data_IF_859162086848
#
_entry.id   IF_859162086848
#
_cell.length_a   1.000
_cell.length_b   1.000
_cell.length_c   1.000
_cell.angle_alpha   90.00
_cell.angle_beta   90.00
_cell.angle_gamma   90.00
#
_symmetry.space_group_name_H-M   'P 1'
#
loop_
_entity.id
_entity.type
_entity.pdbx_description
1 polymer ?
#
# COMPACT_ATOMS: atom_id res chain seq x y z
N UNK A 1 -20.82 2.99 2.11
CA UNK A 1 -20.55 2.09 2.03
C UNK A 1 -19.45 1.86 2.68
N UNK A 2 -19.10 0.72 3.65
CA UNK A 2 -17.59 0.87 4.94
C UNK A 2 -16.54 -0.17 3.78
N UNK A 3 -15.58 0.43 3.45
CA UNK A 3 -14.51 0.57 2.68
C UNK A 3 -14.07 -1.05 3.58
N UNK A 4 -14.53 -2.27 2.41
CA UNK A 4 -13.78 -3.54 2.73
C UNK A 4 -12.09 -3.55 2.74
N UNK A 5 -11.55 -3.58 4.18
CA UNK A 5 -10.42 -3.58 3.96
C UNK A 5 -9.69 -4.65 4.34
N UNK A 6 -8.63 -5.60 3.68
CA UNK A 6 -7.88 -6.86 3.40
C UNK A 6 -6.37 -6.16 4.40
N UNK A 7 -5.90 -7.03 5.38
CA UNK A 7 -4.76 -7.08 6.32
C UNK A 7 -4.15 -8.70 5.99
N UNK A 8 -3.34 -8.40 5.29
CA UNK A 8 -2.77 -9.57 5.02
C UNK A 8 -0.94 -9.33 5.58
N UNK A 9 -1.02 -10.62 6.84
CA UNK A 9 0.11 -10.92 7.47
C UNK A 9 1.08 -12.13 7.05
N UNK A 10 2.18 -11.93 7.02
CA UNK A 10 2.94 -13.04 6.55
C UNK A 10 2.93 -13.97 8.08
N UNK A 11 3.66 -15.68 7.66
CA UNK A 11 3.31 -16.70 9.18
C UNK A 11 4.14 -16.22 9.98
N UNK A 12 3.48 -16.32 11.10
CA UNK A 12 3.76 -15.90 12.81
C UNK A 12 3.71 -14.62 13.39
N UNK A 13 3.14 -13.69 12.61
CA UNK A 13 3.05 -12.41 12.72
C UNK A 13 2.60 -12.42 13.74
N UNK A 14 3.21 -11.54 15.20
CA UNK A 14 1.79 -11.24 16.58
C UNK A 14 0.57 -10.09 16.46
N UNK A 15 -0.57 -10.82 16.92
CA UNK A 15 -1.93 -10.22 16.83
C UNK A 15 -1.82 -8.57 17.45
N UNK A 16 -0.61 -8.36 18.52
CA UNK A 16 -0.60 -6.86 18.71
C UNK A 16 -0.45 -5.89 17.83
N UNK A 17 0.49 -6.01 17.03
CA UNK A 17 1.19 -5.69 15.55
C UNK A 17 -0.48 -5.35 14.53
N UNK A 18 -0.85 -6.56 14.51
CA UNK A 18 -2.36 -6.48 13.40
C UNK A 18 -3.36 -5.67 13.99
N UNK A 19 -3.38 -5.57 15.59
CA UNK A 19 -4.44 -4.66 15.84
C UNK A 19 -3.98 -3.51 16.01
N UNK A 20 -2.83 -3.14 16.23
CA UNK A 20 -2.11 -1.75 16.05
C UNK A 20 -2.72 -1.23 14.96
N UNK A 21 -1.81 -1.86 13.60
CA UNK A 21 -2.26 -1.35 12.30
C UNK A 21 -3.77 -1.08 11.94
N UNK A 22 -4.62 -2.34 12.21
CA UNK A 22 -5.91 -2.31 12.33
C UNK A 22 -7.10 -0.26 13.22
N UNK A 23 -6.02 -0.51 13.95
CA UNK A 23 -6.47 0.87 14.43
C UNK A 23 -6.13 1.58 14.10
N UNK A 24 -4.76 2.36 13.35
CA UNK A 24 -4.06 3.33 12.24
C UNK A 24 -4.97 3.35 11.54
N UNK A 25 -5.35 2.15 10.59
CA UNK A 25 -6.38 2.47 9.39
C UNK A 25 -7.73 3.36 9.76
N UNK A 26 -8.51 2.57 10.52
CA UNK A 26 -9.45 2.85 11.35
C UNK A 26 -10.02 4.75 11.65
N UNK A 27 -8.40 5.25 11.96
CA UNK A 27 -7.91 6.27 12.91
C UNK A 27 -8.65 7.68 11.31
N UNK A 28 -7.90 6.75 10.38
CA UNK A 28 -7.85 7.73 8.90
C UNK A 28 -9.70 7.59 8.32
N UNK A 29 -9.90 6.23 8.08
CA UNK A 29 -11.04 6.07 7.55
C UNK A 29 -12.43 6.38 7.83
N UNK A 30 -12.77 6.68 9.49
CA UNK A 30 -13.26 6.88 10.29
C UNK A 30 -14.13 8.06 10.26
N UNK A 31 -12.63 9.26 9.58
CA UNK A 31 -12.40 10.50 9.54
C UNK A 31 -13.09 11.25 8.43
N UNK A 32 -13.32 10.35 6.97
CA UNK A 32 -13.62 10.74 5.74
C UNK A 32 -14.49 10.34 5.08
N UNK A 33 -15.43 11.07 4.59
CA UNK A 33 -16.61 10.75 3.64
C UNK A 33 -17.09 9.41 3.30
N UNK A 34 -17.67 8.61 3.41
CA UNK A 34 -17.52 7.39 3.16
C UNK A 34 -18.01 7.50 1.22
N UNK A 35 -18.26 8.05 1.05
CA UNK A 35 -18.34 8.18 -0.42
C UNK A 35 -17.37 8.34 -1.58
N UNK A 36 -16.23 9.48 -0.79
CA UNK A 36 -14.86 9.24 -0.96
C UNK A 36 -13.79 7.98 -0.65
N UNK A 37 -14.32 7.35 0.24
CA UNK A 37 -13.60 5.95 0.51
C UNK A 37 -12.86 4.87 -0.92
N UNK A 38 -11.95 4.60 -1.18
CA UNK A 38 -12.05 3.29 -1.87
C UNK A 38 -12.47 1.84 -1.74
N UNK A 39 -13.46 1.67 -2.81
CA UNK A 39 -13.78 0.59 -2.52
C UNK A 39 -13.12 -0.88 -2.15
N UNK A 40 -12.17 -1.05 -2.08
CA UNK A 40 -11.57 -2.03 -1.59
C UNK A 40 -10.22 -1.18 -1.15
N UNK A 41 -9.01 -1.61 -0.25
CA UNK A 41 -7.74 -1.53 0.12
C UNK A 41 -7.58 -2.74 1.08
N UNK A 42 -6.08 -3.13 0.48
CA UNK A 42 -5.36 -4.16 0.98
C UNK A 42 -3.78 -4.05 1.31
N UNK A 43 -3.87 -3.90 2.42
CA UNK A 43 -2.36 -3.85 3.36
C UNK A 43 -1.81 -4.97 3.53
N UNK A 44 -0.59 -4.96 2.88
CA UNK A 44 0.40 -6.55 3.11
C UNK A 44 1.43 -6.13 4.00
N UNK A 45 1.48 -7.11 4.99
CA UNK A 45 3.00 -7.10 5.77
C UNK A 45 3.87 -8.51 5.44
N UNK A 46 5.03 -7.49 5.06
CA UNK A 46 6.18 -8.15 4.96
C UNK A 46 7.02 -8.38 5.96
N UNK A 47 7.44 -9.97 6.12
CA UNK A 47 8.49 -10.27 7.38
C UNK A 47 9.99 -9.37 7.27
N UNK A 48 10.72 -9.08 5.96
CA UNK A 48 11.71 -9.03 5.87
C UNK A 48 11.63 -7.92 4.33
N UNK A 49 12.98 -7.43 4.22
CA UNK A 49 12.53 -6.20 2.94
C UNK A 49 13.27 -6.87 1.68
N UNK A 50 13.54 -8.52 2.05
CA UNK A 50 14.01 -8.99 0.56
C UNK A 50 12.62 -9.82 -0.06
N UNK A 51 12.15 -10.18 0.90
CA UNK A 51 10.36 -10.76 0.56
C UNK A 51 9.81 -9.66 -0.22
N UNK A 52 9.39 -8.24 0.12
CA UNK A 52 8.91 -7.26 0.06
C UNK A 52 9.66 -7.04 -1.85
N UNK A 53 11.11 -7.20 -1.70
CA UNK A 53 11.75 -6.20 -3.30
C UNK A 53 11.70 -8.15 -4.00
N UNK A 54 11.58 -9.04 -3.68
CA UNK A 54 11.29 -9.99 -4.82
C UNK A 54 9.71 -9.76 -5.42
N UNK A 55 8.89 -9.86 -4.23
CA UNK A 55 7.47 -9.31 -4.35
C UNK A 55 7.54 -8.57 -5.91
N UNK A 56 7.81 -7.16 -5.74
CA UNK A 56 8.17 -5.79 -6.54
C UNK A 56 8.30 -6.00 -7.71
N UNK A 57 9.88 -7.14 -7.32
CA UNK A 57 10.50 -7.37 -8.77
C UNK A 57 9.31 -8.41 -9.61
N UNK A 58 9.37 -9.46 -9.33
CA UNK A 58 7.99 -10.29 -10.15
C UNK A 58 6.79 -9.51 -10.34
N UNK A 59 6.22 -8.70 -9.60
CA UNK A 59 4.79 -7.86 -9.67
C UNK A 59 5.30 -7.10 -10.96
N UNK A 60 6.54 -6.09 -11.03
CA UNK A 60 7.18 -5.39 -11.88
C UNK A 60 6.94 -6.10 -13.01
N UNK A 61 7.41 -6.84 -13.14
CA UNK A 61 8.02 -7.92 -14.75
C UNK A 61 6.74 -8.07 -15.29
N UNK A 62 5.83 -9.20 -14.10
CA UNK A 62 4.51 -10.03 -14.99
C UNK A 62 3.66 -8.54 -15.71
N UNK A 63 3.32 -7.26 -14.98
CA UNK A 63 2.87 -6.18 -15.38
C UNK A 63 3.35 -5.05 -16.73
N UNK A 64 4.74 -5.52 -16.89
CA UNK A 64 5.36 -4.86 -17.60
C UNK A 64 6.04 -3.10 -16.99
N UNK A 65 5.57 -3.00 -16.15
CA UNK A 65 6.32 -1.69 -15.24
C UNK A 65 7.52 -1.54 -15.20
N UNK A 66 7.78 -0.21 -15.62
CA UNK A 66 9.27 0.37 -15.84
C UNK A 66 9.21 1.88 -14.73
N UNK A 67 9.19 1.26 -13.56
CA UNK A 67 9.63 2.59 -12.64
C UNK A 67 10.89 2.05 -11.74
N UNK A 68 11.41 3.07 -11.30
CA UNK A 68 12.38 2.86 -10.13
C UNK A 68 12.48 2.07 -9.13
N UNK A 69 13.60 2.39 -8.66
CA UNK A 69 13.56 0.77 -7.35
C UNK A 69 12.63 1.72 -6.18
N UNK A 70 11.57 0.39 -5.77
CA UNK A 70 10.62 1.48 -4.63
C UNK A 70 11.66 1.36 -3.66
N UNK A 71 11.64 2.67 -3.24
CA UNK A 71 13.08 3.18 -1.77
C UNK A 71 12.59 2.89 -0.40
N UNK A 72 13.57 2.93 0.30
CA UNK A 72 13.71 2.34 1.80
C UNK A 72 12.98 2.40 2.62
N UNK A 73 11.09 2.80 2.03
CA UNK A 73 10.69 3.76 2.78
C UNK A 73 9.95 2.57 3.93
N UNK A 74 9.12 2.93 4.98
CA UNK A 74 8.69 2.11 6.06
C UNK A 74 7.43 1.80 5.69
N UNK A 75 6.61 2.25 5.09
CA UNK A 75 5.52 1.73 4.01
C UNK A 75 5.70 2.50 2.89
N UNK A 76 4.75 1.80 1.80
CA UNK A 76 4.38 2.47 0.24
C UNK A 76 3.21 1.73 -0.22
N UNK A 77 2.64 2.84 -1.00
CA UNK A 77 1.39 2.53 -1.77
C UNK A 77 1.89 2.59 -3.39
N UNK A 78 0.97 1.33 -3.71
CA UNK A 78 0.56 1.35 -5.17
C UNK A 78 -0.66 0.59 -5.58
N UNK A 79 -0.74 0.82 -7.23
CA UNK A 79 -1.87 0.28 -7.64
C UNK A 79 -2.51 -0.30 -8.57
N UNK A 80 -0.74 -1.08 -9.04
CA UNK A 80 -0.89 -1.43 -10.46
C UNK A 80 -1.73 -2.47 -10.88
N UNK A 81 -2.64 -3.36 -9.97
CA UNK A 81 -3.38 -3.81 -10.12
C UNK A 81 -5.11 -3.39 -10.62
N UNK A 82 -5.03 -1.86 -10.30
CA UNK A 82 -6.19 -1.11 -10.77
C UNK A 82 -7.05 -1.16 -9.40
N UNK A 83 -6.44 -1.50 -7.96
CA UNK A 83 -6.83 -1.10 -6.96
C UNK A 83 -5.94 -0.48 -5.49
N UNK A 84 -5.87 0.10 -4.56
CA UNK A 84 -5.06 0.57 -3.99
C UNK A 84 -5.12 -1.00 -2.96
N UNK A 85 -3.22 -0.80 -2.72
CA UNK A 85 -2.17 -1.47 -2.00
C UNK A 85 -1.32 -1.20 -1.02
N UNK A 86 -1.33 -1.34 0.17
CA UNK A 86 -0.06 -0.65 0.64
C UNK A 86 0.86 -1.84 1.10
N UNK A 87 2.14 -1.55 1.26
CA UNK A 87 2.70 -2.66 1.71
C UNK A 87 3.41 -2.13 3.08
N UNK A 88 3.95 -2.97 4.20
CA UNK A 88 4.51 -2.43 4.74
C UNK A 88 6.00 -2.95 4.99
N UNK A 89 6.85 -3.42 5.69
CA UNK A 89 7.94 -4.35 6.13
C UNK A 89 8.42 -4.26 7.19
N UNK A 90 7.85 -5.18 7.96
CA UNK A 90 8.17 -5.80 9.76
C UNK A 90 8.67 -5.33 10.15
N UNK A 91 10.44 -5.62 9.11
CA UNK A 91 11.68 -5.50 9.66
C UNK A 91 12.16 -4.09 9.96
N UNK A 92 11.48 -3.13 8.76
CA UNK A 92 12.21 -2.24 8.18
C UNK A 92 11.69 -1.29 9.98
N UNK A 93 9.97 -1.73 10.41
CA UNK A 93 9.20 -0.72 11.37
C UNK A 93 9.82 -1.28 12.62
N UNK A 94 10.49 -2.26 12.69
CA UNK A 94 11.35 -2.70 14.16
C UNK A 94 12.13 -1.99 14.30
N UNK A 95 11.52 -1.69 16.04
CA UNK A 95 12.21 -0.55 16.83
C UNK A 95 11.79 0.87 16.29
N UNK A 96 10.75 1.42 15.78
CA UNK A 96 10.41 2.40 15.34
C UNK A 96 9.40 3.26 16.00
N UNK A 97 9.26 4.08 16.35
CA UNK A 97 8.25 4.58 17.42
C UNK A 97 6.65 4.61 17.04
N UNK A 98 5.39 3.89 17.38
CA UNK A 98 4.24 3.57 16.91
C UNK A 98 3.16 4.87 15.96
N UNK A 99 3.85 6.02 16.98
CA UNK A 99 3.55 7.40 16.52
C UNK A 99 3.95 7.66 14.88
N UNK A 100 5.27 7.31 15.19
CA UNK A 100 5.93 7.12 13.26
C UNK A 100 5.28 6.67 12.37
N UNK A 101 5.19 5.10 12.91
CA UNK A 101 4.30 3.97 11.49
C UNK A 101 3.11 4.36 11.54
N UNK A 102 2.54 4.84 12.52
CA UNK A 102 1.23 5.26 12.38
C UNK A 102 1.11 6.59 11.18
N UNK A 103 1.97 7.50 11.40
CA UNK A 103 1.64 8.25 10.71
C UNK A 103 2.15 7.87 9.15
N UNK A 104 3.35 7.35 9.10
CA UNK A 104 3.71 6.36 7.57
C UNK A 104 2.46 5.63 7.55
N UNK A 105 1.52 5.10 7.90
CA UNK A 105 -0.16 4.57 7.72
C UNK A 105 -0.52 5.38 7.25
N UNK A 106 -0.74 6.32 7.95
CA UNK A 106 -1.53 7.19 7.35
C UNK A 106 -1.17 8.07 6.22
N UNK A 107 -0.30 8.61 6.17
CA UNK A 107 0.50 9.29 4.29
C UNK A 107 -0.10 8.01 3.44
N UNK A 108 0.04 7.14 3.40
CA UNK A 108 -0.18 5.80 2.19
C UNK A 108 -1.56 5.62 2.05
N UNK A 109 -2.50 5.69 3.37
CA UNK A 109 -3.92 5.81 3.04
C UNK A 109 -4.35 7.03 2.66
N UNK A 110 -3.56 7.94 2.81
CA UNK A 110 -4.16 9.38 2.09
C UNK A 110 -3.75 9.03 0.71
N UNK A 111 -2.71 8.49 0.24
CA UNK A 111 -2.53 8.46 -0.96
C UNK A 111 -3.67 7.47 -1.44
N UNK A 112 -3.95 6.32 -1.09
CA UNK A 112 -5.19 5.04 -1.10
C UNK A 112 -6.29 6.47 -1.65
N UNK A 113 -6.92 7.01 -0.86
CA UNK A 113 -7.90 7.74 -0.65
C UNK A 113 -8.07 9.22 -1.58
N UNK A 114 -6.78 9.78 -2.20
CA UNK A 114 -6.85 10.74 -2.80
C UNK A 114 -6.13 10.92 -4.10
N UNK A 115 -5.68 9.28 -4.21
CA UNK A 115 -4.92 9.26 -5.96
C UNK A 115 -6.30 9.03 -7.25
N UNK A 116 -6.96 9.57 -6.51
CA UNK A 116 -8.33 9.20 -7.64
C UNK A 116 -9.19 8.03 -7.80
N UNK A 117 -10.12 8.78 -8.64
CA UNK A 117 -11.45 7.62 -8.72
C UNK A 117 -10.69 6.57 -9.30
N UNK A 118 -11.39 4.59 -9.16
CA UNK A 118 -10.89 3.77 -9.79
C UNK A 118 -10.97 3.97 -11.46
N UNK A 119 -10.81 4.37 -11.77
CA UNK A 119 -10.33 5.08 -13.40
C UNK A 119 -9.22 5.30 -13.57
N UNK A 120 -8.81 5.93 -13.13
CA UNK A 120 -7.19 6.11 -12.65
C UNK A 120 -5.96 5.04 -12.62
N UNK A 121 -6.88 4.02 -11.80
CA UNK A 121 -6.02 2.33 -11.94
C UNK A 121 -6.58 1.79 -13.00
N UNK A 122 -7.73 1.94 -13.99
CA UNK A 122 -8.10 1.21 -14.69
C UNK A 122 -7.17 1.29 -16.49
N UNK A 123 -7.01 2.67 -16.30
CA UNK A 123 -6.65 3.11 -17.92
C UNK A 123 -5.17 3.00 -17.61
N UNK A 124 -4.53 2.59 -18.64
CA UNK A 124 -3.41 1.97 -18.91
C UNK A 124 -2.86 3.18 -19.84
N UNK A 125 -1.35 4.35 -19.87
CA UNK A 125 -1.05 5.13 -20.86
C UNK A 125 -1.07 4.05 -21.91
N UNK A 126 -1.27 5.21 -23.37
CA UNK A 126 -0.88 3.99 -24.46
C UNK A 126 1.04 3.71 -24.45
N UNK A 127 1.27 2.74 -25.12
CA UNK A 127 2.91 1.98 -25.34
C UNK A 127 3.40 3.63 -25.41
N UNK A 128 3.28 4.41 -26.21
CA UNK A 128 4.03 5.78 -26.58
C UNK A 128 4.39 6.47 -25.52
N UNK A 129 3.08 6.85 -24.53
CA UNK A 129 3.26 7.51 -23.53
C UNK A 129 4.14 6.96 -22.52
N UNK A 130 4.10 5.51 -22.77
CA UNK A 130 4.94 4.84 -21.36
C UNK A 130 6.43 4.92 -22.06
N UNK A 131 6.51 5.06 -23.14
CA UNK A 131 8.06 4.83 -23.70
C UNK A 131 8.67 6.06 -23.93
N UNK A 132 8.23 7.14 -23.18
CA UNK A 132 9.05 8.41 -23.04
C UNK A 132 8.63 8.81 -21.86
N UNK A 133 8.72 7.91 -20.80
CA UNK A 133 8.75 7.83 -19.52
C UNK A 133 9.78 7.16 -18.80
N UNK A 134 10.43 5.91 -19.61
CA UNK A 134 11.94 5.63 -19.79
C UNK A 134 12.80 6.24 -19.87
#
# INVERSE_FOLDING_TARGET
MTTPIEIVPYDGMNEGFLSQIQTWVNNVLERVDPSSTPPYLRITIWKNIKDLQDFYHQEKEELGIVTGEESDFLATHEAWRGYPRIHICHEMVKGVQDPVIGGVLHHEIGHALFHGSMEFYTFKFTNRLQEVAR
#
